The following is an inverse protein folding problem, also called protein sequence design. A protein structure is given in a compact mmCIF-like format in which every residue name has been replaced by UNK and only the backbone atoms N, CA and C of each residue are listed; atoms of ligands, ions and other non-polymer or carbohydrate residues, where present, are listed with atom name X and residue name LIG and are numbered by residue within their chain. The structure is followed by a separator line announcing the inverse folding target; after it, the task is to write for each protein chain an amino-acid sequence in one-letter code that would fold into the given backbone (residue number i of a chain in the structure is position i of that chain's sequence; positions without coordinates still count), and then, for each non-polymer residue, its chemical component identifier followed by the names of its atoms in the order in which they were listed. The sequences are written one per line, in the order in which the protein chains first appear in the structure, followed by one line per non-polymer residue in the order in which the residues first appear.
data_IF_516884264122
#
_entry.id   IF_516884264122
#
_cell.length_a   1.000
_cell.length_b   1.000
_cell.length_c   1.000
_cell.angle_alpha   90.00
_cell.angle_beta   90.00
_cell.angle_gamma   90.00
#
_symmetry.space_group_name_H-M   'P 1'
#
loop_
_entity.id
_entity.type
_entity.pdbx_description
1 polymer ?
#
# COMPACT_ATOMS: atom_id res chain seq x y z
N UNK A 1 15.57 10.36 32.17
CA UNK A 1 15.12 9.67 30.75
C UNK A 1 13.68 9.36 30.92
N UNK A 2 12.70 9.23 30.20
CA UNK A 2 11.17 8.21 30.42
C UNK A 2 11.76 7.00 30.00
N UNK A 3 11.60 5.56 30.43
CA UNK A 3 12.16 4.43 29.55
C UNK A 3 11.43 4.30 28.48
N UNK A 4 11.93 3.66 27.51
CA UNK A 4 11.63 3.26 26.22
C UNK A 4 10.86 2.67 26.19
N UNK A 5 9.36 2.54 25.46
CA UNK A 5 8.61 1.70 25.23
C UNK A 5 9.41 0.42 24.99
N UNK A 6 10.24 0.18 24.30
CA UNK A 6 11.10 -0.97 23.73
C UNK A 6 11.64 -1.83 25.10
N UNK A 7 11.30 -0.79 26.32
CA UNK A 7 12.25 -1.65 27.21
C UNK A 7 11.10 -2.55 27.96
N UNK A 8 10.03 -2.47 27.53
CA UNK A 8 8.71 -3.23 28.25
C UNK A 8 8.01 -4.40 26.93
N UNK A 9 8.69 -4.87 26.21
CA UNK A 9 8.40 -5.71 24.62
C UNK A 9 8.56 -6.90 25.41
N UNK A 10 9.38 -6.96 26.31
CA UNK A 10 9.80 -8.67 27.13
C UNK A 10 8.43 -8.87 28.09
N UNK A 11 8.07 -7.82 28.65
CA UNK A 11 6.84 -8.31 29.75
C UNK A 11 5.54 -9.09 28.48
N UNK A 12 5.61 -8.46 27.20
CA UNK A 12 4.08 -8.91 26.11
C UNK A 12 4.61 -10.11 25.37
N UNK A 13 5.91 -11.05 26.18
CA UNK A 13 6.39 -12.19 24.91
C UNK A 13 5.07 -13.13 24.76
N UNK A 14 4.65 -13.57 26.01
CA UNK A 14 3.34 -14.36 26.21
C UNK A 14 1.68 -13.95 25.25
N UNK A 15 2.02 -12.40 24.74
CA UNK A 15 0.71 -11.55 25.13
C UNK A 15 0.70 -10.41 24.06
N UNK A 16 1.05 -11.43 22.50
CA UNK A 16 0.89 -10.45 21.68
C UNK A 16 -0.27 -9.43 21.10
N UNK A 17 -0.99 -10.11 21.21
CA UNK A 17 -2.15 -8.92 21.35
C UNK A 17 -2.14 -7.53 21.84
N UNK A 18 -1.65 -8.06 23.43
CA UNK A 18 -2.10 -7.31 24.12
C UNK A 18 -0.95 -6.14 23.84
N UNK A 19 0.28 -6.83 23.34
CA UNK A 19 1.25 -5.92 23.01
C UNK A 19 1.03 -4.96 21.40
N UNK A 20 0.69 -5.68 20.79
CA UNK A 20 -0.39 -4.72 19.50
C UNK A 20 -0.96 -3.89 19.53
N UNK A 21 -1.90 -4.12 20.94
CA UNK A 21 -2.75 -2.67 21.15
C UNK A 21 -2.33 -1.83 22.19
N UNK A 22 -1.18 -1.94 22.95
CA UNK A 22 -0.43 -0.77 23.72
C UNK A 22 0.67 -0.38 22.32
N UNK A 23 0.81 -1.16 21.73
CA UNK A 23 1.73 -0.13 20.82
C UNK A 23 0.79 0.82 19.81
N UNK A 24 -0.25 0.34 19.18
CA UNK A 24 -1.11 1.40 18.47
C UNK A 24 -1.87 2.60 19.45
N UNK A 25 -1.72 2.01 20.37
CA UNK A 25 -2.25 3.34 21.61
C UNK A 25 -1.13 3.99 21.67
N UNK A 26 -0.33 3.83 21.78
CA UNK A 26 1.31 4.33 22.47
C UNK A 26 1.78 5.70 20.95
N UNK A 27 1.38 4.63 19.85
CA UNK A 27 1.66 5.52 18.14
C UNK A 27 0.34 6.70 17.93
N UNK A 28 -0.75 5.87 18.86
CA UNK A 28 -1.89 7.14 18.71
C UNK A 28 -1.81 8.57 19.83
N UNK A 29 -1.04 8.32 20.79
CA UNK A 29 -0.78 9.22 21.53
C UNK A 29 0.83 10.17 21.91
N UNK A 30 1.44 9.24 20.96
CA UNK A 30 3.11 10.19 21.31
C UNK A 30 3.54 9.74 19.83
N UNK A 31 3.79 11.12 19.46
CA UNK A 31 4.19 11.08 17.78
C UNK A 31 5.69 11.15 17.34
N UNK A 32 6.58 11.89 19.02
CA UNK A 32 7.85 11.90 18.34
C UNK A 32 9.13 11.50 19.73
N UNK A 33 8.74 10.06 19.63
CA UNK A 33 9.31 9.15 20.32
C UNK A 33 10.57 8.47 19.75
N UNK A 34 11.50 8.62 20.35
CA UNK A 34 13.19 8.31 19.95
C UNK A 34 13.28 6.76 19.39
N UNK A 35 11.89 5.97 19.83
CA UNK A 35 12.36 4.70 19.48
C UNK A 35 11.47 4.30 18.52
N UNK A 36 10.85 5.46 17.75
CA UNK A 36 9.89 5.11 16.73
C UNK A 36 9.78 4.10 15.57
N UNK A 37 11.04 4.11 14.97
CA UNK A 37 11.72 2.77 14.07
C UNK A 37 11.40 1.69 14.82
N UNK A 38 12.24 1.50 16.11
CA UNK A 38 12.21 0.13 16.54
C UNK A 38 10.35 -0.60 16.61
N UNK A 39 9.56 0.98 16.98
CA UNK A 39 7.68 0.47 16.91
C UNK A 39 7.65 0.27 16.19
N UNK A 40 7.98 0.82 15.05
CA UNK A 40 7.40 0.43 13.71
C UNK A 40 7.45 -0.85 13.04
N UNK A 41 8.89 -1.36 13.19
CA UNK A 41 9.43 -2.37 13.31
C UNK A 41 8.70 -3.84 13.57
N UNK A 42 8.49 -3.26 14.73
CA UNK A 42 7.64 -4.58 15.74
C UNK A 42 6.27 -4.85 15.51
N UNK A 43 5.14 -3.09 14.94
CA UNK A 43 4.35 -3.38 14.53
C UNK A 43 4.29 -4.02 12.97
N UNK A 44 5.19 -3.81 12.56
CA UNK A 44 5.03 -4.47 11.05
C UNK A 44 5.03 -5.86 11.30
N UNK A 45 6.02 -6.50 12.03
CA UNK A 45 5.83 -8.39 12.10
C UNK A 45 4.56 -8.52 12.95
N UNK A 46 3.97 -7.99 14.18
CA UNK A 46 2.67 -7.86 14.56
C UNK A 46 1.71 -8.43 13.71
N UNK A 47 1.33 -6.85 12.61
CA UNK A 47 0.58 -6.74 11.69
C UNK A 47 0.59 -8.10 10.58
N UNK A 48 1.80 -8.66 10.11
CA UNK A 48 1.98 -9.05 9.31
C UNK A 48 1.95 -11.19 9.29
N UNK A 49 2.23 -11.28 10.89
CA UNK A 49 2.50 -12.50 11.42
C UNK A 49 0.94 -12.78 10.82
N UNK A 50 0.90 -14.67 10.76
CA UNK A 50 -0.30 -15.36 10.33
C UNK A 50 -1.19 -15.37 11.44
N UNK A 51 -0.28 -16.23 12.50
CA UNK A 51 -1.36 -15.87 13.70
C UNK A 51 -0.65 -15.28 14.92
N UNK A 52 -1.20 -14.68 15.60
CA UNK A 52 -0.73 -14.15 17.05
C UNK A 52 -0.94 -14.85 18.43
N UNK A 53 -1.17 -16.47 18.18
CA UNK A 53 -1.79 -17.37 19.47
C UNK A 53 -0.16 -17.66 19.76
N UNK A 54 -0.31 -17.97 20.94
CA UNK A 54 1.35 -18.61 21.63
C UNK A 54 1.22 -20.12 21.81
N UNK A 55 1.55 -20.64 21.07
CA UNK A 55 1.47 -22.38 20.88
C UNK A 55 1.32 -22.84 22.61
N UNK A 56 0.38 -23.22 23.14
CA UNK A 56 0.31 -24.16 24.24
C UNK A 56 1.51 -24.97 24.57
N UNK A 57 2.45 -24.56 24.80
CA UNK A 57 3.42 -25.67 24.97
C UNK A 57 2.71 -27.01 25.61
N UNK A 58 2.30 -27.92 24.72
CA UNK A 58 1.89 -29.20 24.95
C UNK A 58 3.18 -29.83 25.60
N UNK A 59 2.32 -29.38 27.18
CA UNK A 59 3.64 -30.46 27.99
C UNK A 59 3.87 -31.51 27.50
N UNK A 60 4.87 -31.92 26.91
CA UNK A 60 5.42 -33.46 26.41
C UNK A 60 5.43 -33.85 27.84
N UNK A 61 4.81 -34.68 28.07
CA UNK A 61 4.35 -36.00 29.39
C UNK A 61 5.99 -36.42 29.10
N UNK A 62 6.66 -35.98 30.53
CA UNK A 62 8.06 -36.86 30.00
C UNK A 62 7.12 -37.66 31.14
N UNK A 63 7.77 -39.22 30.30
CA UNK A 63 6.88 -40.66 30.79
C UNK A 63 8.03 -40.73 31.78
N UNK A 64 7.82 -40.54 33.14
CA UNK A 64 9.06 -40.95 34.17
C UNK A 64 7.84 -42.07 34.66
N UNK A 65 8.57 -43.08 34.42
CA UNK A 65 7.94 -44.63 35.18
C UNK A 65 8.32 -44.89 36.44
N UNK A 66 6.44 -44.82 37.29
CA UNK A 66 7.04 -44.68 38.76
C UNK A 66 5.50 -45.45 39.60
N UNK A 67 5.00 -46.53 39.37
CA UNK A 67 3.67 -47.21 39.87
C UNK A 67 3.23 -46.37 40.85
N UNK A 68 1.77 -46.60 40.86
CA UNK A 68 0.97 -47.28 42.05
C UNK A 68 -0.76 -46.75 41.50
N UNK A 69 -1.41 -47.98 41.79
CA UNK A 69 -2.64 -48.21 41.53
C UNK A 69 -4.00 -47.35 42.00
N UNK A 70 -4.71 -47.07 41.27
CA UNK A 70 -6.32 -47.39 41.71
C UNK A 70 -6.88 -46.74 40.36
N UNK A 71 -7.79 -47.75 39.85
CA UNK A 71 -9.73 -47.69 39.63
C UNK A 71 -10.10 -46.90 38.36
N UNK A 72 -10.17 -47.51 37.16
CA UNK A 72 -11.31 -46.69 36.04
C UNK A 72 -12.88 -47.27 36.89
N UNK A 73 -13.92 -46.35 35.81
CA UNK A 73 -14.23 -46.68 34.77
C UNK A 73 -14.52 -45.36 33.53
N UNK A 74 -13.79 -46.12 32.57
CA UNK A 74 -14.16 -45.10 31.27
C UNK A 74 -15.94 -44.46 31.01
N UNK A 75 -16.16 -43.47 30.59
CA UNK A 75 -16.55 -43.53 29.54
C UNK A 75 -16.15 -42.80 28.17
N UNK A 76 -15.78 -43.32 27.26
CA UNK A 76 -16.04 -43.43 26.03
C UNK A 76 -17.24 -42.24 25.51
N UNK A 77 -17.01 -41.30 25.04
CA UNK A 77 -17.77 -40.75 24.12
C UNK A 77 -16.74 -40.03 22.88
N UNK A 78 -16.41 -41.25 22.33
CA UNK A 78 -16.51 -40.67 20.37
C UNK A 78 -17.51 -39.68 20.31
N UNK A 79 -17.25 -38.54 19.89
CA UNK A 79 -18.17 -38.04 19.08
C UNK A 79 -17.31 -37.21 18.16
N UNK A 80 -17.73 -36.52 16.78
CA UNK A 80 -17.07 -35.94 16.12
C UNK A 80 -16.97 -35.00 15.77
N UNK A 81 -15.85 -34.35 15.08
CA UNK A 81 -15.79 -33.73 14.08
C UNK A 81 -17.23 -32.57 13.53
N UNK A 82 -17.31 -32.03 14.56
CA UNK A 82 -17.73 -30.64 13.55
C UNK A 82 -17.88 -29.29 14.41
N UNK A 83 -16.66 -28.32 14.45
CA UNK A 83 -16.25 -27.02 15.16
C UNK A 83 -14.84 -26.63 14.60
N UNK A 84 -14.76 -27.14 12.86
CA UNK A 84 -13.76 -26.45 12.74
C UNK A 84 -14.10 -25.30 11.42
N UNK A 85 -15.26 -25.09 11.01
CA UNK A 85 -15.60 -24.13 9.92
C UNK A 85 -15.78 -22.42 10.33
N UNK A 86 -16.21 -22.57 12.05
CA UNK A 86 -16.06 -21.30 12.23
C UNK A 86 -14.94 -20.66 12.77
N UNK A 87 -14.48 -20.74 13.52
CA UNK A 87 -13.01 -20.41 13.65
C UNK A 87 -12.24 -20.24 12.74
N UNK A 88 -12.11 -20.79 12.17
CA UNK A 88 -11.87 -20.50 10.39
C UNK A 88 -11.66 -18.73 9.91
N UNK A 89 -13.13 -18.73 9.57
CA UNK A 89 -13.88 -17.53 9.15
C UNK A 89 -13.22 -16.27 10.00
N UNK A 90 -13.47 -16.19 11.05
CA UNK A 90 -12.49 -15.10 12.42
C UNK A 90 -11.56 -14.60 12.41
N UNK A 91 -10.40 -15.92 12.32
CA UNK A 91 -9.06 -15.43 12.22
C UNK A 91 -8.73 -15.32 10.93
N UNK A 92 -8.92 -15.18 10.13
CA UNK A 92 -8.49 -14.82 8.44
C UNK A 92 -8.94 -13.29 8.25
N UNK A 93 -9.77 -13.00 8.99
CA UNK A 93 -10.65 -11.72 9.12
C UNK A 93 -10.06 -10.92 9.81
N UNK A 94 -9.47 -11.24 10.98
CA UNK A 94 -8.51 -10.63 11.93
C UNK A 94 -6.99 -10.26 11.40
N UNK A 95 -6.77 -11.65 10.78
CA UNK A 95 -5.70 -11.81 9.97
C UNK A 95 -5.65 -10.48 8.68
N UNK A 96 -6.22 -10.43 7.83
CA UNK A 96 -6.86 -9.42 7.01
C UNK A 96 -6.51 -8.04 7.36
N UNK A 97 -7.41 -7.60 8.07
CA UNK A 97 -7.38 -6.34 8.65
C UNK A 97 -6.09 -5.98 9.71
N UNK A 98 -5.42 -6.91 10.14
CA UNK A 98 -4.11 -6.68 10.46
C UNK A 98 -3.35 -6.44 9.51
N UNK A 99 -3.31 -7.15 7.92
CA UNK A 99 -2.34 -7.31 6.94
C UNK A 99 -3.03 -5.31 6.53
N UNK A 100 -3.86 -5.22 6.45
CA UNK A 100 -4.23 -3.82 6.02
C UNK A 100 -3.41 -2.84 6.85
N UNK A 101 -3.95 -2.84 8.12
CA UNK A 101 -2.74 -2.39 8.86
C UNK A 101 -1.43 -1.76 8.68
N UNK A 102 -0.96 -3.09 8.46
CA UNK A 102 0.07 -3.36 8.02
C UNK A 102 0.71 -2.22 6.93
N UNK A 103 -0.06 -2.27 5.59
CA UNK A 103 -0.20 -1.64 4.49
C UNK A 103 0.27 0.12 4.72
N UNK A 104 -1.01 0.24 6.10
CA UNK A 104 -1.70 1.77 6.21
C UNK A 104 0.08 2.70 7.09
N UNK A 105 0.44 1.52 7.99
CA UNK A 105 1.68 1.88 8.20
C UNK A 105 3.28 1.85 7.62
N UNK A 106 3.14 0.87 6.56
CA UNK A 106 4.38 1.18 5.11
C UNK A 106 4.19 2.61 4.45
N UNK A 107 2.87 2.92 4.38
CA UNK A 107 2.63 3.68 3.81
C UNK A 107 2.68 4.93 4.43
N UNK A 108 2.30 5.52 5.64
CA UNK A 108 1.74 6.50 6.46
C UNK A 108 3.94 7.03 7.05
N UNK A 109 4.15 5.68 7.37
CA UNK A 109 5.62 5.84 7.43
C UNK A 109 6.92 6.02 6.25
N UNK A 110 6.15 6.18 5.14
CA UNK A 110 7.03 6.92 4.05
C UNK A 110 6.42 7.58 3.20
N UNK A 111 6.07 8.61 3.91
CA UNK A 111 5.27 9.51 3.24
C UNK A 111 6.59 10.13 2.07
N UNK A 112 6.22 10.90 0.86
CA UNK A 112 7.19 11.36 -0.38
C UNK A 112 8.15 12.32 -0.11
N UNK A 113 7.85 13.51 0.94
CA UNK A 113 8.44 13.98 1.70
C UNK A 113 10.01 13.52 2.24
N UNK A 114 9.75 12.31 2.76
CA UNK A 114 11.03 11.84 3.62
C UNK A 114 11.93 11.03 2.63
N UNK A 115 13.02 11.42 2.55
CA UNK A 115 14.15 10.24 2.31
C UNK A 115 14.18 9.02 2.14
N UNK A 116 14.44 8.41 4.06
CA UNK A 116 14.19 7.02 4.44
C UNK A 116 12.95 7.14 5.16
N UNK A 117 12.30 5.70 5.40
CA UNK A 117 10.84 5.42 6.01
C UNK A 117 11.46 5.49 7.62
N UNK A 118 10.42 5.63 8.21
CA UNK A 118 10.32 5.35 10.04
C UNK A 118 10.38 4.12 10.42
N UNK A 119 11.41 3.14 9.64
CA UNK A 119 11.60 1.67 9.71
C UNK A 119 12.34 1.16 8.87
N UNK A 120 13.07 -0.32 9.39
CA UNK A 120 14.19 -1.06 8.02
C UNK A 120 13.63 -1.37 7.02
N UNK A 121 13.91 -0.68 6.10
CA UNK A 121 13.29 -1.35 4.84
C UNK A 121 13.46 -2.40 4.41
N UNK A 122 14.61 -3.05 4.52
CA UNK A 122 15.21 -4.42 4.63
C UNK A 122 14.66 -5.87 5.69
N UNK A 123 14.12 -5.50 6.76
CA UNK A 123 13.40 -5.96 7.54
C UNK A 123 11.82 -6.28 7.20
N UNK A 124 11.18 -4.66 6.57
CA UNK A 124 10.28 -4.91 5.72
C UNK A 124 10.14 -5.39 4.72
N UNK A 125 10.78 -6.03 3.98
CA UNK A 125 10.83 -6.73 2.79
C UNK A 125 10.79 -8.27 2.76
N UNK A 126 11.86 -8.56 4.17
CA UNK A 126 11.94 -9.81 4.73
C UNK A 126 10.46 -10.20 5.04
N UNK A 127 9.32 -9.00 5.86
CA UNK A 127 8.51 -9.41 6.17
C UNK A 127 7.12 -9.75 5.40
N UNK A 128 7.63 -9.04 4.85
CA UNK A 128 6.40 -9.07 3.46
C UNK A 128 6.70 -10.14 2.08
N UNK A 129 7.71 -10.49 2.04
CA UNK A 129 8.00 -12.01 1.48
C UNK A 129 8.18 -12.96 2.41
N UNK A 130 7.94 -12.87 3.49
CA UNK A 130 7.88 -14.30 4.24
C UNK A 130 6.37 -14.52 4.38
N UNK A 131 5.61 -13.85 4.82
CA UNK A 131 3.85 -13.28 4.89
C UNK A 131 3.27 -13.26 3.39
N UNK A 132 3.87 -13.70 2.45
CA UNK A 132 3.27 -13.70 1.05
C UNK A 132 2.46 -12.15 0.85
N UNK A 133 2.92 -11.09 1.21
CA UNK A 133 2.70 -9.61 1.19
C UNK A 133 2.66 -9.04 0.31
N UNK A 134 2.12 -9.50 -0.78
CA UNK A 134 2.23 -8.55 -2.16
C UNK A 134 1.99 -7.44 -2.54
N UNK A 135 1.27 -6.58 -1.56
CA UNK A 135 0.66 -5.30 -1.51
C UNK A 135 1.93 -4.36 -1.11
N UNK A 136 2.25 -4.81 -0.14
CA UNK A 136 3.73 -4.53 0.72
C UNK A 136 4.69 -4.27 -0.34
N UNK A 137 5.45 -5.34 -0.40
CA UNK A 137 6.72 -5.57 -1.31
C UNK A 137 6.28 -4.15 -2.75
N UNK A 138 5.32 -4.89 -3.51
CA UNK A 138 4.90 -3.16 -4.70
C UNK A 138 5.30 -2.54 -4.10
N UNK A 139 4.65 -1.27 -2.95
CA UNK A 139 4.73 -0.25 -2.33
C UNK A 139 6.45 -0.26 -2.39
N UNK A 140 7.17 -1.10 -1.55
CA UNK A 140 8.74 -0.81 -1.32
C UNK A 140 9.35 -0.58 -2.44
N UNK A 141 8.82 -1.23 -3.67
CA UNK A 141 9.88 -1.54 -4.61
C UNK A 141 9.48 -0.01 -5.44
N UNK A 142 8.29 0.46 -5.47
CA UNK A 142 7.58 1.45 -5.65
C UNK A 142 8.53 3.03 -4.87
N UNK A 143 8.71 2.86 -3.78
CA UNK A 143 9.33 3.83 -3.27
C UNK A 143 10.78 4.00 -3.22
N UNK A 144 11.69 2.98 -3.35
CA UNK A 144 12.87 2.59 -3.32
C UNK A 144 13.61 2.77 -4.89
N UNK A 145 12.86 3.55 -5.48
CA UNK A 145 13.08 3.52 -7.22
C UNK A 145 13.81 2.52 -7.72
N UNK A 146 14.30 1.12 -7.18
CA UNK A 146 14.91 0.07 -7.47
C UNK A 146 14.85 -0.09 -8.81
N UNK A 147 13.68 0.18 -9.69
CA UNK A 147 13.93 -0.62 -10.86
C UNK A 147 14.76 -0.55 -11.71
N UNK A 148 15.63 0.77 -11.62
CA UNK A 148 16.41 1.27 -12.42
C UNK A 148 18.08 -0.17 -12.18
N UNK A 149 18.15 0.40 -10.88
CA UNK A 149 19.53 -0.83 -10.83
C UNK A 149 18.80 -2.48 -11.35
N UNK A 150 17.41 -3.01 -10.83
CA UNK A 150 17.34 -4.22 -11.19
C UNK A 150 17.36 -4.56 -12.55
N UNK A 151 16.23 -3.36 -13.37
CA UNK A 151 16.17 -3.72 -14.88
C UNK A 151 17.85 -3.96 -15.34
N UNK A 152 18.61 -2.62 -14.92
CA UNK A 152 20.31 -2.72 -15.49
C UNK A 152 21.23 -4.37 -15.32
N UNK A 153 20.64 -4.83 -13.98
CA UNK A 153 21.29 -6.28 -13.52
C UNK A 153 20.14 -7.12 -14.16
N UNK A 154 18.84 -7.34 -14.76
CA UNK A 154 18.60 -7.95 -15.55
C UNK A 154 19.00 -8.11 -17.34
N UNK A 155 19.12 -6.90 -17.61
CA UNK A 155 19.32 -7.20 -19.29
C UNK A 155 21.09 -7.02 -19.55
N UNK A 156 21.96 -6.90 -18.01
CA UNK A 156 23.04 -7.38 -17.96
C UNK A 156 23.51 -8.81 -18.03
N UNK A 157 22.50 -9.23 -17.79
CA UNK A 157 22.00 -11.11 -17.49
C UNK A 157 22.15 -11.79 -19.27
N UNK A 158 21.65 -11.18 -20.25
CA UNK A 158 21.52 -11.38 -21.23
C UNK A 158 22.44 -11.81 -22.47
N UNK A 159 23.99 -10.79 -21.97
CA UNK A 159 25.09 -10.82 -22.39
C UNK A 159 26.15 -12.23 -21.85
N UNK A 160 25.85 -13.25 -20.76
CA UNK A 160 26.51 -13.76 -20.23
C UNK A 160 25.60 -14.98 -19.79
N UNK A 161 25.84 -16.38 -20.43
CA UNK A 161 25.08 -17.38 -20.14
C UNK A 161 25.62 -17.80 -18.66
N UNK A 162 25.25 -17.53 -17.65
CA UNK A 162 24.80 -18.95 -16.71
C UNK A 162 25.85 -18.80 -15.56
N UNK A 163 25.57 -18.18 -14.90
CA UNK A 163 25.38 -18.60 -13.09
C UNK A 163 23.98 -18.37 -12.65
N UNK A 164 24.00 -20.00 -12.54
CA UNK A 164 22.48 -19.76 -11.09
C UNK A 164 22.69 -19.05 -9.98
N UNK A 165 21.62 -18.61 -9.06
CA UNK A 165 21.50 -18.50 -8.11
C UNK A 165 21.48 -16.99 -8.00
N UNK A 166 20.29 -15.82 -8.06
CA UNK A 166 19.75 -14.82 -6.96
C UNK A 166 18.32 -14.31 -7.67
N UNK A 167 17.62 -14.66 -6.74
CA UNK A 167 16.65 -13.58 -6.68
C UNK A 167 16.42 -13.12 -4.89
N UNK A 168 16.98 -12.23 -4.61
CA UNK A 168 16.86 -11.59 -3.62
C UNK A 168 15.22 -11.35 -3.74
N UNK A 169 14.77 -11.25 -4.59
CA UNK A 169 13.34 -10.94 -4.69
C UNK A 169 12.01 -11.50 -5.54
N UNK A 170 11.18 -12.20 -4.77
CA UNK A 170 10.02 -12.96 -6.32
C UNK A 170 10.27 -12.24 -7.58
N UNK A 171 11.04 -13.16 -8.61
CA UNK A 171 10.52 -12.52 -9.64
C UNK A 171 9.49 -12.10 -10.45
N UNK A 172 8.41 -12.72 -10.09
CA UNK A 172 6.34 -12.65 -10.11
C UNK A 172 6.19 -11.03 -9.64
N UNK A 173 7.06 -10.60 -8.55
CA UNK A 173 6.31 -8.87 -8.22
C UNK A 173 7.06 -8.03 -8.68
N UNK A 174 8.75 -8.35 -9.20
CA UNK A 174 8.99 -7.20 -9.59
C UNK A 174 8.58 -7.24 -11.23
N UNK A 175 8.07 -8.75 -11.97
CA UNK A 175 7.78 -8.16 -13.44
C UNK A 175 6.26 -7.68 -13.61
N UNK A 176 5.49 -8.15 -12.38
CA UNK A 176 4.19 -7.36 -12.47
C UNK A 176 4.18 -5.59 -12.21
N UNK A 177 5.19 -5.41 -11.43
CA UNK A 177 5.41 -4.17 -10.88
C UNK A 177 6.14 -3.51 -12.71
N UNK A 178 7.19 -3.95 -12.59
CA UNK A 178 7.65 -2.98 -14.12
C UNK A 178 6.51 -2.72 -15.00
N UNK A 179 5.66 -4.02 -15.57
CA UNK A 179 4.51 -4.17 -16.55
C UNK A 179 3.49 -3.09 -16.14
N UNK A 180 3.18 -3.07 -15.03
CA UNK A 180 2.06 -2.21 -14.69
C UNK A 180 2.46 -0.63 -14.79
N UNK A 181 4.28 -0.67 -14.41
CA UNK A 181 4.55 0.09 -14.77
C UNK A 181 4.74 1.47 -16.11
N UNK A 182 5.45 0.36 -16.91
CA UNK A 182 5.19 0.96 -18.15
C UNK A 182 3.90 0.93 -18.98
N UNK A 183 2.87 -0.03 -18.57
CA UNK A 183 1.64 -0.06 -19.09
C UNK A 183 1.09 1.28 -18.59
N UNK A 184 1.34 1.83 -17.21
CA UNK A 184 0.44 3.36 -16.78
C UNK A 184 1.50 4.19 -17.62
N UNK A 185 2.66 4.32 -17.46
CA UNK A 185 3.60 5.18 -18.65
C UNK A 185 3.39 5.16 -19.98
N UNK A 186 2.55 4.26 -20.81
CA UNK A 186 2.12 4.35 -21.78
C UNK A 186 1.03 5.07 -22.10
N UNK A 187 -0.20 4.68 -21.15
CA UNK A 187 -1.28 5.56 -20.84
C UNK A 187 -1.22 6.75 -21.28
N UNK A 188 -0.19 7.51 -20.03
CA UNK A 188 -0.06 8.83 -20.17
C UNK A 188 0.22 9.13 -21.45
N UNK A 189 1.70 8.71 -21.90
CA UNK A 189 1.73 8.89 -23.25
C UNK A 189 0.79 9.37 -24.65
N UNK A 190 0.09 8.07 -24.35
CA UNK A 190 -1.17 8.11 -25.26
C UNK A 190 -2.11 9.32 -24.98
N UNK A 191 -2.19 9.45 -23.78
CA UNK A 191 -3.38 10.52 -23.06
C UNK A 191 -2.75 11.97 -24.00
N UNK A 192 -1.05 12.29 -23.94
CA UNK A 192 -0.48 13.62 -24.15
C UNK A 192 -0.20 13.33 -25.86
N UNK A 193 -0.62 12.53 -26.33
CA UNK A 193 -0.49 12.19 -27.84
C UNK A 193 -1.91 12.57 -28.32
N UNK A 194 -3.11 12.02 -27.49
CA UNK A 194 -4.27 12.67 -28.23
C UNK A 194 -4.30 14.43 -28.14
N UNK A 195 -4.09 14.45 -26.29
CA UNK A 195 -3.97 16.39 -26.72
C UNK A 195 -3.35 16.87 -27.27
N UNK A 196 -2.07 16.45 -27.95
CA UNK A 196 -1.84 17.15 -28.64
C UNK A 196 -2.46 17.22 -30.20
N UNK A 197 -3.19 15.98 -30.94
CA UNK A 197 -3.20 15.77 -31.91
C UNK A 197 -4.86 17.04 -32.03
N UNK A 198 -5.48 16.80 -30.45
CA UNK A 198 -7.01 18.19 -30.57
C UNK A 198 -5.69 19.34 -30.69
N UNK A 199 -5.54 19.76 -29.94
CA UNK A 199 -3.96 20.79 -30.03
C UNK A 199 -3.95 21.38 -31.17
N UNK A 200 -3.25 20.05 -32.09
CA UNK A 200 -3.04 20.26 -33.79
C UNK A 200 -4.11 20.54 -34.65
N UNK A 201 -5.11 19.70 -34.55
CA UNK A 201 -6.43 19.76 -35.25
C UNK A 201 -6.89 21.01 -34.62
N UNK A 202 -7.42 21.97 -33.72
CA UNK A 202 -7.81 23.00 -33.34
C UNK A 202 -6.84 24.75 -33.68
N UNK A 203 -5.51 24.20 -34.37
CA UNK A 203 -4.37 25.29 -34.73
C UNK A 203 -4.32 24.22 -35.78
N UNK A 204 -5.20 24.34 -36.82
CA UNK A 204 -4.79 23.90 -38.35
C UNK A 204 -3.27 25.08 -38.85
N UNK A 205 -2.70 24.75 -39.58
CA UNK A 205 -1.32 25.17 -40.04
C UNK A 205 -1.37 27.09 -40.30
N UNK A 206 -2.57 27.64 -40.85
CA UNK A 206 -3.24 28.75 -41.15
C UNK A 206 -4.38 29.94 -40.47
N UNK A 207 -4.64 29.31 -39.57
CA UNK A 207 -6.16 30.29 -38.74
C UNK A 207 -5.78 30.88 -37.71
N UNK A 208 -6.36 31.49 -37.59
CA UNK A 208 -6.05 32.59 -35.78
C UNK A 208 -6.81 32.16 -35.25
N UNK A 209 -7.64 31.45 -35.35
CA UNK A 209 -8.87 31.13 -34.27
C UNK A 209 -9.26 29.88 -34.64
N UNK A 210 -9.77 29.16 -33.50
CA UNK A 210 -10.19 27.85 -33.37
C UNK A 210 -11.57 27.71 -33.63
N UNK A 211 -11.49 26.86 -34.73
CA UNK A 211 -13.10 25.93 -35.22
C UNK A 211 -14.10 25.72 -33.73
N UNK A 212 -13.67 24.95 -32.83
CA UNK A 212 -14.74 24.72 -31.50
C UNK A 212 -15.34 26.39 -30.86
N UNK A 213 -14.52 27.25 -31.01
CA UNK A 213 -14.44 28.07 -29.60
C UNK A 213 -14.73 29.54 -30.54
N UNK A 214 -14.37 29.59 -31.68
CA UNK A 214 -14.37 30.73 -32.32
C UNK A 214 -15.65 31.28 -32.83
N UNK A 215 -16.79 30.25 -33.10
CA UNK A 215 -18.16 30.50 -33.34
C UNK A 215 -18.96 31.43 -32.17
N UNK A 216 -18.56 30.42 -31.09
CA UNK A 216 -19.54 31.24 -30.03
C UNK A 216 -18.71 32.40 -29.62
N UNK A 217 -17.04 32.87 -29.62
CA UNK A 217 -16.63 33.67 -29.46
C UNK A 217 -17.02 34.80 -29.75
N UNK A 218 -17.09 34.94 -31.70
CA UNK A 218 -17.21 35.57 -32.21
C UNK A 218 -19.04 36.17 -32.29
N UNK A 219 -19.87 35.27 -32.15
CA UNK A 219 -21.16 35.98 -31.41
C UNK A 219 -21.80 37.12 -30.37
N UNK A 220 -20.80 36.21 -29.41
CA UNK A 220 -20.36 37.08 -28.08
C UNK A 220 -19.45 38.53 -28.23
N UNK A 221 -18.63 38.78 -29.06
CA UNK A 221 -18.12 39.76 -29.60
C UNK A 221 -19.00 40.61 -30.59
N UNK A 222 -20.04 40.26 -31.41
CA UNK A 222 -21.09 40.98 -31.78
C UNK A 222 -22.02 41.10 -30.92
N UNK A 223 -22.58 40.80 -30.17
CA UNK A 223 -23.44 40.88 -29.33
C UNK A 223 -22.57 42.02 -28.45
N UNK A 224 -21.25 42.21 -27.69
CA UNK A 224 -21.18 42.99 -27.33
C UNK A 224 -20.54 44.42 -27.98
N UNK A 225 -20.50 44.21 -28.96
CA UNK A 225 -19.78 45.71 -29.79
C UNK A 225 -21.58 46.15 -30.44
N UNK A 226 -22.61 45.19 -30.65
CA UNK A 226 -24.08 45.79 -30.62
C UNK A 226 -24.67 46.51 -29.59
N UNK A 227 -24.38 46.20 -27.98
CA UNK A 227 -24.72 46.70 -27.31
C UNK A 227 -24.17 48.00 -26.46
N UNK A 228 -22.48 48.06 -27.33
CA UNK A 228 -22.13 49.55 -27.07
C UNK A 228 -22.10 50.52 -28.50
N UNK A 229 -22.69 50.29 -29.44
CA UNK A 229 -23.27 50.95 -30.06
C UNK A 229 -24.70 51.08 -30.18
N UNK A 230 -25.46 50.81 -29.27
CA UNK A 230 -26.99 50.72 -28.67
C UNK A 230 -26.94 52.01 -27.52
N UNK A 231 -25.40 51.69 -26.89
CA UNK A 231 -25.25 52.35 -25.36
C UNK A 231 -24.91 53.99 -26.19
N UNK A 232 -24.47 53.93 -27.20
CA UNK A 232 -23.87 55.63 -28.05
C UNK A 232 -25.17 56.00 -27.81
N UNK A 233 -26.19 55.71 -28.44
CA UNK A 233 -27.33 56.46 -29.00
C UNK A 233 -28.66 55.94 -28.27
N UNK A 234 -28.65 56.52 -26.95
CA UNK A 234 -29.86 55.96 -26.47
C UNK A 234 -31.25 56.30 -27.13
N UNK A 235 -31.18 57.46 -27.86
CA UNK A 235 -32.63 58.27 -28.12
C UNK A 235 -33.13 57.42 -29.42
N UNK A 236 -32.64 56.74 -29.63
CA UNK A 236 -33.72 55.76 -31.16
C UNK A 236 -34.09 54.45 -30.54
N UNK A 237 -33.82 55.05 -28.60
CA UNK A 237 -35.30 53.78 -28.55
C UNK A 237 -36.90 54.16 -28.60
N UNK A 238 -36.69 55.61 -28.36
CA UNK A 238 -37.97 56.31 -28.49
C UNK A 238 -38.62 56.84 -29.66
N UNK A 239 -37.92 56.40 -30.80
CA UNK A 239 -38.99 56.95 -32.22
C UNK A 239 -39.52 55.53 -32.25
N UNK A 240 -40.06 54.36 -31.52
CA UNK A 240 -40.17 53.26 -32.28
C UNK A 240 -41.84 52.90 -31.33
N UNK A 241 -42.32 54.06 -31.13
CA UNK A 241 -43.28 54.28 -30.45
C UNK A 241 -44.51 55.00 -31.59
#
# INVERSE_FOLDING_TARGET
MLPSPIDFLNIFVHYPHALLEFLEKYTSKVKDSSAQVEIHNTLLELYLSHDLDFPSISQSNIDDGGNDLAHRPSKEVSNGKAISDKKDVNDEKGHQERRRKGLTLLKSAWPSELEQPLYDVDLAIILCEMNDFKEGLLFLYEKMKLYKEVIACYMQVHDHEDTGQKPCLSLSVIKDYIARKLEHESQLIEEDRRAMEKYQRCLGDNEKECPECAPEYRTVLETKRSLEQSSKNPDQFFQLV
#
